data_IF_310529997107
#
_entry.id   IF_310529997107
#
_cell.length_a   1.000
_cell.length_b   1.000
_cell.length_c   1.000
_cell.angle_alpha   90.00
_cell.angle_beta   90.00
_cell.angle_gamma   90.00
#
_symmetry.space_group_name_H-M   'P 1'
#
loop_
_entity.id
_entity.type
_entity.pdbx_description
1 polymer ?
#
# COMPACT_ATOMS: atom_id res chain seq x y z
N UNK A 1 -5.62 -29.29 -1.18
CA UNK A 1 -4.33 -28.87 -1.63
C UNK A 1 -3.49 -27.80 -1.57
N UNK A 2 -4.01 -26.74 -1.79
CA UNK A 2 -3.37 -25.57 -2.30
C UNK A 2 -2.77 -25.10 -0.81
N UNK A 3 -3.42 -25.74 0.56
CA UNK A 3 -3.26 -25.12 1.42
C UNK A 3 -2.28 -25.48 2.12
N UNK A 4 -1.68 -26.82 1.66
CA UNK A 4 -0.60 -27.39 1.53
C UNK A 4 0.78 -26.97 1.58
N UNK A 5 0.79 -26.29 0.28
CA UNK A 5 1.68 -25.41 -0.38
C UNK A 5 2.11 -23.68 0.46
N UNK A 6 0.86 -23.38 0.74
CA UNK A 6 0.95 -21.96 1.27
C UNK A 6 1.09 -21.56 2.81
N UNK A 7 1.06 -23.13 3.37
CA UNK A 7 1.20 -23.65 4.74
C UNK A 7 3.11 -23.83 4.89
N UNK A 8 3.38 -24.74 3.61
CA UNK A 8 4.57 -25.03 3.74
C UNK A 8 5.76 -23.86 3.70
N UNK A 9 4.99 -22.47 2.80
CA UNK A 9 5.65 -21.84 2.49
C UNK A 9 5.64 -20.76 3.45
N UNK A 10 4.40 -20.38 4.33
CA UNK A 10 4.49 -19.69 5.64
C UNK A 10 5.33 -20.51 6.68
N UNK A 11 5.31 -21.63 7.27
CA UNK A 11 6.32 -22.24 7.80
C UNK A 11 7.33 -22.60 8.00
N UNK A 12 7.92 -22.58 6.20
CA UNK A 12 9.35 -22.75 5.86
C UNK A 12 10.53 -21.48 5.56
N UNK A 13 9.36 -20.26 5.43
CA UNK A 13 9.97 -19.61 4.78
C UNK A 13 9.53 -17.93 5.58
N UNK A 14 7.98 -17.78 5.55
CA UNK A 14 7.85 -16.17 6.01
C UNK A 14 8.02 -16.34 7.48
N UNK A 15 7.72 -17.41 8.01
CA UNK A 15 8.28 -17.32 9.62
C UNK A 15 9.04 -16.93 10.08
N UNK A 16 10.49 -17.97 10.01
CA UNK A 16 11.71 -17.36 10.07
C UNK A 16 12.02 -16.28 9.46
N UNK A 17 11.76 -15.61 8.24
CA UNK A 17 11.75 -13.71 8.23
C UNK A 17 11.58 -12.84 9.12
N UNK A 18 10.21 -13.41 9.47
CA UNK A 18 9.66 -12.09 10.25
C UNK A 18 9.92 -12.37 11.80
N UNK A 19 10.36 -14.05 12.32
CA UNK A 19 11.23 -13.36 13.24
C UNK A 19 12.66 -13.31 13.45
N UNK A 20 12.99 -13.60 12.28
CA UNK A 20 15.07 -12.54 12.41
C UNK A 20 15.12 -11.37 12.19
N UNK A 21 13.88 -10.83 11.28
CA UNK A 21 14.02 -9.57 10.71
C UNK A 21 12.95 -8.81 11.45
N UNK A 22 11.83 -8.96 12.03
CA UNK A 22 10.86 -8.29 12.86
C UNK A 22 10.43 -8.15 14.09
N UNK A 23 10.80 -10.01 14.25
CA UNK A 23 10.41 -9.91 16.10
C UNK A 23 10.76 -8.70 16.90
N UNK A 24 12.30 -8.32 17.09
CA UNK A 24 12.59 -7.26 17.96
C UNK A 24 11.43 -5.94 17.66
N UNK A 25 11.88 -5.38 16.64
CA UNK A 25 11.18 -4.62 16.41
C UNK A 25 9.58 -4.21 16.40
N UNK A 26 8.44 -5.47 16.06
CA UNK A 26 7.50 -5.67 16.71
C UNK A 26 7.01 -5.73 18.00
N UNK A 27 8.01 -6.46 18.65
CA UNK A 27 7.55 -6.54 20.21
C UNK A 27 7.96 -5.28 20.73
N UNK A 28 8.84 -3.92 20.36
CA UNK A 28 8.93 -2.55 20.67
C UNK A 28 7.78 -1.92 20.27
N UNK A 29 7.45 -2.19 19.35
CA UNK A 29 5.98 -1.25 18.78
C UNK A 29 4.68 -1.92 19.42
N UNK A 30 4.69 -2.92 19.82
CA UNK A 30 3.52 -3.71 20.80
C UNK A 30 3.87 -2.98 21.47
N UNK A 31 4.78 -2.82 22.64
CA UNK A 31 4.93 -2.59 24.17
C UNK A 31 4.68 -0.90 23.99
N UNK A 32 5.09 -0.39 22.86
CA UNK A 32 4.41 1.18 22.76
C UNK A 32 3.33 1.45 22.91
N UNK A 33 2.73 0.68 21.95
CA UNK A 33 0.81 0.57 22.19
C UNK A 33 0.36 0.41 23.32
N UNK A 34 0.55 -0.77 23.67
CA UNK A 34 -0.13 -1.07 25.02
C UNK A 34 0.63 -0.04 26.36
N UNK A 35 1.35 0.75 25.83
CA UNK A 35 1.64 1.83 27.09
C UNK A 35 0.72 3.00 26.29
N UNK A 36 0.65 3.70 25.22
CA UNK A 36 -0.57 4.76 25.11
C UNK A 36 -1.69 3.89 25.22
N UNK A 37 -2.33 2.74 25.14
CA UNK A 37 -3.65 2.42 25.74
C UNK A 37 -3.62 2.62 26.93
N UNK A 38 -3.07 1.99 27.94
CA UNK A 38 -2.74 2.44 29.27
C UNK A 38 -2.91 3.80 29.72
N UNK A 39 -2.14 4.74 29.02
CA UNK A 39 -2.41 6.48 29.84
C UNK A 39 -3.49 6.70 29.01
N UNK A 40 -4.38 6.07 28.28
CA UNK A 40 -5.58 6.47 27.80
C UNK A 40 -6.64 5.79 28.43
N UNK A 41 -6.40 5.09 29.27
CA UNK A 41 -7.29 4.45 29.82
C UNK A 41 -7.65 5.32 31.25
N UNK A 42 -8.99 5.46 31.24
CA UNK A 42 -9.72 6.12 32.77
C UNK A 42 -9.84 5.00 34.18
N UNK A 43 -9.25 5.86 35.00
CA UNK A 43 -9.15 5.54 36.14
C UNK A 43 -10.61 4.43 36.85
N UNK A 44 -10.72 3.19 36.85
CA UNK A 44 -11.64 2.29 37.25
C UNK A 44 -12.03 1.54 35.85
N UNK A 45 -11.58 1.74 34.48
CA UNK A 45 -11.76 1.24 33.72
C UNK A 45 -10.86 -0.14 33.66
N UNK A 46 -10.86 -1.73 33.14
CA UNK A 46 -10.10 -2.49 32.78
C UNK A 46 -9.10 -2.04 31.85
N UNK A 47 -7.88 -2.26 32.07
CA UNK A 47 -6.96 -2.41 31.07
C UNK A 47 -7.11 -2.93 29.90
N UNK A 48 -6.36 -2.37 28.95
CA UNK A 48 -6.20 -3.09 27.68
C UNK A 48 -5.28 -4.47 27.79
N UNK A 49 -5.82 -5.40 26.87
CA UNK A 49 -5.39 -6.69 26.68
C UNK A 49 -4.37 -6.71 25.84
N UNK A 50 -3.72 -8.18 25.62
CA UNK A 50 -2.68 -8.04 24.73
C UNK A 50 -3.23 -8.94 22.99
N UNK A 51 -4.77 -9.39 23.54
CA UNK A 51 -5.58 -9.81 22.50
C UNK A 51 -6.20 -8.61 21.75
N UNK A 52 -6.68 -7.38 22.16
CA UNK A 52 -6.93 -6.46 21.95
C UNK A 52 -6.20 -5.64 21.30
N UNK A 53 -5.00 -5.21 21.30
CA UNK A 53 -3.18 -4.79 20.87
C UNK A 53 -3.18 -5.91 19.56
N UNK A 54 -2.90 -7.37 19.67
CA UNK A 54 -2.99 -7.96 18.52
C UNK A 54 -4.06 -7.60 17.41
N UNK A 55 -5.40 -7.36 17.78
CA UNK A 55 -6.37 -7.13 16.62
C UNK A 55 -6.33 -5.78 16.01
N UNK A 56 -5.97 -4.79 16.87
CA UNK A 56 -5.89 -3.50 16.36
C UNK A 56 -4.79 -3.33 15.26
N UNK A 57 -3.20 -3.95 15.70
CA UNK A 57 -2.00 -4.40 15.13
C UNK A 57 -2.27 -4.71 13.75
N UNK A 58 -3.44 -5.83 13.66
CA UNK A 58 -3.48 -6.65 12.40
C UNK A 58 -4.45 -5.97 11.50
N UNK A 59 -4.93 -5.02 11.54
CA UNK A 59 -5.94 -4.19 11.41
C UNK A 59 -5.00 -3.62 10.46
N UNK A 60 -4.22 -2.78 11.36
CA UNK A 60 -3.30 -1.49 11.18
C UNK A 60 -2.30 -2.40 10.19
N UNK A 61 -1.40 -3.28 10.03
CA UNK A 61 -1.26 -4.44 9.30
C UNK A 61 -1.52 -4.50 7.73
N UNK A 62 -2.33 -4.60 7.79
CA UNK A 62 -3.47 -4.95 6.68
C UNK A 62 -3.87 -3.49 6.09
N UNK A 63 -3.97 -2.42 5.62
CA UNK A 63 -3.76 -1.12 5.75
C UNK A 63 -2.68 -0.78 5.41
N UNK A 64 -1.14 -1.37 6.39
CA UNK A 64 0.02 -0.50 5.85
C UNK A 64 0.01 -1.52 4.46
N UNK A 65 0.43 -2.70 4.80
CA UNK A 65 0.57 -3.72 3.46
C UNK A 65 -0.33 -3.28 2.07
N UNK A 66 -1.73 -2.97 1.83
CA UNK A 66 -1.99 -2.57 0.89
C UNK A 66 -1.82 -1.22 0.10
N UNK A 67 -1.45 -0.24 1.46
CA UNK A 67 -1.49 1.37 0.92
C UNK A 67 0.37 1.48 1.22
N UNK A 68 1.11 0.83 1.11
CA UNK A 68 2.66 0.90 1.48
C UNK A 68 3.19 -0.37 0.85
N UNK A 69 3.05 -1.17 1.10
CA UNK A 69 4.18 -2.10 0.61
C UNK A 69 3.51 -3.15 -0.98
N UNK A 70 2.19 -3.35 -0.96
CA UNK A 70 2.11 -4.25 -2.44
C UNK A 70 1.63 -3.09 -3.69
N UNK A 71 1.99 -1.91 -3.80
CA UNK A 71 1.56 -1.22 -4.63
C UNK A 71 3.20 -0.68 -4.75
N UNK A 72 4.03 -0.35 -3.87
CA UNK A 72 5.09 -0.37 -3.94
C UNK A 72 6.08 -1.99 -4.55
N UNK A 73 5.79 -2.76 -4.84
CA UNK A 73 5.96 -4.12 -5.08
C UNK A 73 5.40 -4.54 -6.45
N UNK A 74 4.13 -3.89 -6.88
CA UNK A 74 3.20 -4.08 -8.07
C UNK A 74 4.47 -3.32 -9.02
N UNK A 75 3.98 -2.25 -8.85
CA UNK A 75 5.31 -1.08 -9.23
C UNK A 75 6.32 -1.40 -9.98
N UNK A 76 6.85 -2.40 -9.26
CA UNK A 76 8.50 -2.97 -9.96
C UNK A 76 7.72 -4.38 -10.77
N UNK A 77 7.07 -5.15 -10.12
CA UNK A 77 6.76 -6.19 -11.25
C UNK A 77 5.88 -5.79 -12.25
N UNK A 78 4.94 -4.64 -12.69
CA UNK A 78 4.65 -4.38 -13.45
C UNK A 78 5.10 -2.93 -13.52
N UNK A 79 5.97 -2.52 -13.80
CA UNK A 79 6.61 -1.29 -14.07
C UNK A 79 5.15 -0.61 -15.19
N UNK A 80 5.00 0.51 -14.62
CA UNK A 80 3.93 1.75 -15.66
C UNK A 80 4.52 1.25 -16.91
N UNK A 81 3.96 0.95 -18.19
CA UNK A 81 4.27 0.92 -19.38
C UNK A 81 4.15 2.72 -19.80
N UNK A 82 5.36 3.30 -19.50
CA UNK A 82 5.08 5.29 -19.98
C UNK A 82 3.87 4.37 -21.69
N UNK A 83 3.20 5.55 -21.04
CA UNK A 83 1.98 6.08 -21.98
C UNK A 83 3.06 6.32 -23.40
N UNK A 84 3.27 5.73 -24.22
CA UNK A 84 4.39 6.31 -25.42
C UNK A 84 2.82 7.08 -25.93
N UNK A 85 2.74 8.08 -25.48
CA UNK A 85 2.11 9.29 -26.12
C UNK A 85 3.08 9.05 -27.39
N UNK A 86 2.70 8.72 -28.12
CA UNK A 86 2.98 8.69 -29.89
C UNK A 86 2.88 10.18 -29.99
N UNK A 87 3.82 10.90 -30.42
CA UNK A 87 3.89 11.58 -31.25
C UNK A 87 2.68 12.09 -32.37
N UNK A 88 1.52 12.35 -32.05
CA UNK A 88 0.45 13.04 -33.04
C UNK A 88 0.70 14.07 -33.87
N UNK A 89 1.69 13.83 -34.43
CA UNK A 89 1.66 15.26 -35.92
C UNK A 89 1.69 16.33 -35.23
N UNK A 90 3.12 17.04 -35.43
CA UNK A 90 2.65 18.98 -35.92
C UNK A 90 2.23 18.18 -37.40
N UNK A 91 0.77 18.86 -37.90
CA UNK A 91 0.26 19.06 -38.98
C UNK A 91 -0.18 21.08 -38.91
N UNK A 92 0.58 21.90 -39.35
CA UNK A 92 -0.12 23.53 -39.31
C UNK A 92 -1.01 23.46 -40.38
N UNK A 93 -2.13 23.08 -40.42
CA UNK A 93 -3.07 23.80 -41.23
C UNK A 93 -2.86 25.36 -41.54
N UNK A 94 -2.38 25.81 -42.11
CA UNK A 94 -2.29 27.27 -42.68
C UNK A 94 -2.73 27.32 -43.89
N UNK A 95 -4.28 27.80 -43.90
CA UNK A 95 -4.85 27.94 -45.60
C UNK A 95 -5.54 29.17 -45.53
N UNK A 96 -4.37 30.20 -45.94
CA UNK A 96 -4.65 31.35 -46.57
C UNK A 96 -5.53 31.71 -48.04
N UNK A 97 -6.41 32.02 -48.51
CA UNK A 97 -6.98 32.43 -49.30
C UNK A 97 -8.32 32.05 -50.07
N UNK A 98 -9.21 33.40 -49.85
CA UNK A 98 -9.41 34.33 -50.35
C UNK A 98 -10.40 34.50 -51.38
N UNK A 99 -11.77 35.16 -51.71
CA UNK A 99 -12.41 35.28 -52.76
C UNK A 99 -14.21 34.99 -52.21
N UNK A 100 -14.91 35.62 -52.18
CA UNK A 100 -15.18 36.44 -53.31
C UNK A 100 -16.98 37.20 -52.81
N UNK A 101 -16.46 38.84 -53.34
CA UNK A 101 -17.41 40.12 -52.95
C UNK A 101 -19.46 39.85 -53.29
N UNK A 102 -20.06 40.63 -52.65
CA UNK A 102 -21.61 40.95 -52.90
C UNK A 102 -22.20 40.23 -52.62
N UNK A 103 -23.71 40.44 -52.51
CA UNK A 103 -24.68 41.94 -52.30
C UNK A 103 -25.48 41.84 -51.41
N UNK A 104 -26.41 42.28 -51.09
CA UNK A 104 -26.92 44.18 -51.39
C UNK A 104 -26.76 44.94 -50.75
#
# INVERSE_FOLDING_TARGET
MSDDIAFKIQLGLVLPKLDDQLSQSLTTIIEEIMAYLKQGTLAGQEPPSLEDVKVLFMQDLEIFLDSKVLPGIEAKLNPPQEEVVEEAAEEPEIEEAEAEETEE
#
